data_IF_151532602764
#
_entry.id   IF_151532602764
#
_cell.length_a   1.000
_cell.length_b   1.000
_cell.length_c   1.000
_cell.angle_alpha   90.00
_cell.angle_beta   90.00
_cell.angle_gamma   90.00
#
_symmetry.space_group_name_H-M   'P 1'
#
loop_
_entity.id
_entity.type
_entity.pdbx_description
1 polymer ?
#
# COMPACT_ATOMS: atom_id res chain seq x y z
N UNK A 1 23.86 15.34 -11.19
CA UNK A 1 22.77 14.11 -11.13
C UNK A 1 23.83 12.87 -11.79
N UNK A 2 24.56 13.34 -12.95
CA UNK A 2 25.40 12.14 -13.75
C UNK A 2 26.46 11.38 -12.76
N UNK A 3 27.57 12.60 -12.37
CA UNK A 3 28.76 12.40 -11.12
C UNK A 3 28.09 11.47 -10.26
N UNK A 4 27.05 11.52 -9.48
CA UNK A 4 26.55 10.73 -8.67
C UNK A 4 26.53 9.26 -9.09
N UNK A 5 26.19 9.19 -10.21
CA UNK A 5 26.09 7.73 -11.07
C UNK A 5 27.06 7.19 -11.12
N UNK A 6 28.48 7.95 -12.08
CA UNK A 6 29.29 7.48 -12.20
C UNK A 6 30.30 6.90 -11.06
N UNK A 7 30.45 8.00 -9.86
CA UNK A 7 30.72 7.69 -8.46
C UNK A 7 30.47 6.18 -7.98
N UNK A 8 29.10 6.37 -7.94
CA UNK A 8 28.66 4.97 -7.31
C UNK A 8 29.25 3.58 -8.39
N UNK A 9 29.37 3.87 -9.57
CA UNK A 9 30.08 2.68 -10.41
C UNK A 9 31.40 2.67 -9.99
N UNK A 10 32.30 2.94 -9.78
CA UNK A 10 33.60 3.04 -9.70
C UNK A 10 33.87 3.10 -8.00
N UNK A 11 32.92 3.54 -6.97
CA UNK A 11 33.51 2.84 -5.56
C UNK A 11 33.27 1.62 -5.71
N UNK A 12 34.99 1.03 -4.73
CA UNK A 12 34.64 -0.49 -4.36
C UNK A 12 33.81 -0.40 -2.61
N UNK A 13 33.33 -1.57 -2.29
CA UNK A 13 32.76 -1.50 -1.45
C UNK A 13 33.24 -1.72 -0.10
N UNK A 14 32.95 -0.42 0.75
CA UNK A 14 33.92 0.10 2.25
C UNK A 14 33.20 -1.37 3.13
N UNK A 15 34.17 -1.72 3.66
CA UNK A 15 33.93 -2.94 4.69
C UNK A 15 33.19 -2.14 5.79
N UNK A 16 32.62 -2.88 6.62
CA UNK A 16 31.19 -2.53 7.81
C UNK A 16 32.22 -1.18 8.50
N UNK A 17 31.96 -0.43 8.23
CA UNK A 17 32.15 0.69 9.14
C UNK A 17 31.34 1.20 10.54
N UNK A 18 31.79 1.82 11.26
CA UNK A 18 30.79 2.24 12.25
C UNK A 18 29.00 2.22 11.56
N UNK A 19 28.27 2.33 12.49
CA UNK A 19 26.49 2.31 11.84
C UNK A 19 26.77 4.18 11.93
N UNK A 20 25.93 4.14 10.84
CA UNK A 20 25.49 5.83 10.73
C UNK A 20 24.49 5.38 10.78
N UNK A 21 23.68 6.49 12.07
CA UNK A 21 22.09 6.82 12.11
C UNK A 21 21.23 7.24 11.08
N UNK A 22 20.75 5.95 10.25
CA UNK A 22 19.57 5.64 9.15
C UNK A 22 17.89 5.88 10.07
N UNK A 23 18.05 7.22 9.96
CA UNK A 23 17.00 7.94 10.65
C UNK A 23 15.66 7.53 10.84
N UNK A 24 15.14 7.67 9.31
CA UNK A 24 13.60 7.38 9.03
C UNK A 24 12.75 6.07 8.99
N UNK A 25 14.03 4.72 8.67
CA UNK A 25 13.47 3.88 8.43
C UNK A 25 14.07 2.36 9.50
N UNK A 26 14.28 3.58 10.85
CA UNK A 26 14.25 2.19 11.93
C UNK A 26 13.32 2.06 12.52
N UNK A 27 11.79 2.44 12.45
CA UNK A 27 10.76 2.05 12.84
C UNK A 27 10.58 0.79 12.36
N UNK A 28 11.01 0.85 10.94
CA UNK A 28 9.89 -0.50 10.86
C UNK A 28 10.90 -1.65 10.56
N UNK A 29 10.09 -2.98 10.64
CA UNK A 29 11.05 -4.25 10.66
C UNK A 29 11.81 -4.80 9.37
N UNK A 30 13.05 -5.20 9.64
CA UNK A 30 13.55 -5.57 8.24
C UNK A 30 13.04 -6.43 7.56
N UNK A 31 12.00 -7.31 7.38
CA UNK A 31 11.30 -7.85 6.44
C UNK A 31 11.01 -7.03 5.02
N UNK A 32 10.14 -6.12 5.41
CA UNK A 32 9.89 -5.04 4.06
C UNK A 32 11.58 -5.03 3.54
N UNK A 33 12.73 -4.72 3.82
CA UNK A 33 14.05 -4.80 3.23
C UNK A 33 14.54 -5.75 2.86
N UNK A 34 14.17 -7.22 3.02
CA UNK A 34 15.08 -8.40 2.98
C UNK A 34 15.10 -8.86 1.17
N UNK A 35 14.16 -8.19 0.49
CA UNK A 35 14.31 -8.33 -0.81
C UNK A 35 15.71 -6.85 -1.74
N UNK A 36 15.84 -6.31 -0.79
CA UNK A 36 16.98 -5.04 -1.37
C UNK A 36 18.23 -5.60 -0.77
N UNK A 37 17.91 -6.31 0.52
CA UNK A 37 19.37 -6.54 1.44
C UNK A 37 19.84 -8.02 0.52
N UNK A 38 18.74 -8.62 -0.01
CA UNK A 38 19.57 -10.11 -0.33
C UNK A 38 20.23 -9.44 -2.08
N UNK A 39 19.67 -8.72 -2.84
CA UNK A 39 20.39 -8.16 -3.86
C UNK A 39 21.47 -7.29 -3.40
N UNK A 40 21.86 -6.41 -2.42
CA UNK A 40 23.30 -5.41 -1.97
C UNK A 40 23.72 -6.55 -2.21
N UNK A 41 23.44 -7.95 -0.95
CA UNK A 41 24.30 -8.65 -0.36
C UNK A 41 25.22 -9.22 -1.65
N UNK A 42 24.71 -10.32 -2.29
CA UNK A 42 24.96 -10.30 -3.65
C UNK A 42 25.87 -9.56 -4.18
N UNK A 43 25.76 -8.44 -4.48
CA UNK A 43 26.80 -7.64 -4.91
C UNK A 43 27.60 -7.49 -4.05
N UNK A 44 27.67 -6.96 -2.67
CA UNK A 44 28.91 -7.51 -1.80
C UNK A 44 29.68 -8.45 -2.12
N UNK A 45 29.39 -9.70 -1.97
CA UNK A 45 29.80 -11.08 -2.24
C UNK A 45 30.36 -11.03 -3.47
N UNK A 46 30.19 -11.17 -4.35
CA UNK A 46 30.59 -10.74 -5.82
C UNK A 46 31.57 -9.42 -6.04
N UNK A 47 31.94 -8.77 -5.52
CA UNK A 47 33.18 -7.51 -5.19
C UNK A 47 32.53 -6.72 -6.09
N UNK A 48 31.53 -6.22 -6.49
CA UNK A 48 30.76 -5.29 -7.31
C UNK A 48 30.93 -4.21 -7.15
N UNK A 49 30.59 -3.11 -7.58
CA UNK A 49 30.85 -1.71 -7.00
C UNK A 49 29.46 -1.47 -6.19
N UNK A 50 29.58 -0.38 -5.41
CA UNK A 50 28.12 0.19 -4.65
C UNK A 50 27.27 0.54 -5.27
N UNK A 51 27.40 1.03 -6.83
CA UNK A 51 26.04 1.47 -7.15
C UNK A 51 25.22 0.25 -8.55
N UNK A 52 26.39 -0.75 -8.85
CA UNK A 52 25.72 -2.03 -8.93
C UNK A 52 24.96 -2.80 -8.07
N UNK A 53 25.46 -3.10 -6.89
CA UNK A 53 24.97 -3.74 -5.37
C UNK A 53 23.60 -3.55 -5.52
N UNK A 54 23.68 -1.61 -5.42
CA UNK A 54 22.07 -0.85 -5.07
C UNK A 54 21.20 -1.03 -6.37
N UNK A 55 21.35 -0.95 -7.47
CA UNK A 55 21.07 -1.55 -8.70
C UNK A 55 20.18 -2.81 -8.63
N UNK A 56 21.26 -4.20 -8.06
CA UNK A 56 20.98 -5.29 -7.91
C UNK A 56 19.45 -5.14 -6.25
N UNK A 57 19.36 -4.47 -5.56
CA UNK A 57 18.60 -4.84 -4.21
C UNK A 57 17.50 -4.08 -4.86
N UNK A 58 17.45 -3.10 -6.24
CA UNK A 58 16.28 -2.57 -6.02
C UNK A 58 15.65 -3.38 -7.30
N UNK A 59 16.28 -4.18 -8.12
CA UNK A 59 15.83 -5.45 -9.03
C UNK A 59 15.28 -6.61 -8.28
N UNK A 60 15.63 -6.75 -7.16
CA UNK A 60 15.30 -7.91 -6.35
C UNK A 60 13.66 -7.25 -6.06
N UNK A 61 13.91 -5.84 -5.20
CA UNK A 61 12.92 -5.38 -4.63
C UNK A 61 11.39 -5.40 -5.61
N UNK A 62 11.46 -4.70 -6.96
CA UNK A 62 10.45 -5.16 -7.99
C UNK A 62 9.97 -6.49 -8.22
N UNK A 63 11.05 -7.59 -8.48
CA UNK A 63 10.84 -9.20 -8.29
C UNK A 63 9.88 -9.91 -7.39
N UNK A 64 10.57 -9.31 -5.65
CA UNK A 64 9.54 -9.49 -5.01
C UNK A 64 8.01 -9.22 -4.69
N UNK A 65 8.21 -7.47 -5.48
CA UNK A 65 7.11 -6.72 -5.48
C UNK A 65 6.03 -7.74 -6.69
N UNK A 66 6.55 -8.13 -8.00
CA UNK A 66 5.74 -8.86 -9.12
C UNK A 66 5.44 -10.59 -8.36
N UNK A 67 6.23 -10.95 -7.50
CA UNK A 67 5.56 -12.08 -6.94
C UNK A 67 4.48 -11.93 -6.11
N UNK A 68 4.60 -10.85 -4.88
CA UNK A 68 3.78 -10.70 -4.21
C UNK A 68 2.34 -10.53 -5.05
N UNK A 69 2.49 -9.28 -6.12
CA UNK A 69 1.41 -9.08 -6.85
C UNK A 69 0.68 -10.69 -7.40
N UNK A 70 1.40 -11.25 -8.23
CA UNK A 70 1.14 -12.04 -8.96
C UNK A 70 0.15 -13.17 -7.64
N UNK A 71 0.72 -13.15 -6.76
CA UNK A 71 0.34 -14.12 -5.37
C UNK A 71 -1.79 -13.71 -5.18
N UNK A 72 -1.77 -12.27 -4.90
CA UNK A 72 -3.04 -11.38 -4.77
C UNK A 72 -3.86 -11.41 -6.15
N UNK A 73 -3.41 -11.30 -7.32
CA UNK A 73 -4.06 -11.37 -8.32
C UNK A 73 -4.83 -12.77 -8.43
N UNK A 74 -3.84 -13.58 -8.60
CA UNK A 74 -4.50 -14.94 -8.38
C UNK A 74 -5.44 -15.48 -6.95
N UNK A 75 -5.18 -14.44 -6.08
CA UNK A 75 -6.20 -14.55 -4.76
C UNK A 75 -7.58 -14.54 -5.03
N UNK A 76 -7.50 -12.94 -5.78
CA UNK A 76 -8.39 -12.37 -5.87
C UNK A 76 -9.39 -12.56 -6.95
N UNK A 77 -9.59 -14.09 -7.52
CA UNK A 77 -10.68 -14.52 -8.23
C UNK A 77 -11.41 -13.58 -9.01
N UNK A 78 -12.83 -13.32 -8.94
CA UNK A 78 -13.38 -12.50 -9.73
C UNK A 78 -13.07 -11.02 -10.27
N UNK A 79 -12.24 -10.37 -9.06
CA UNK A 79 -11.55 -9.40 -9.12
C UNK A 79 -10.47 -8.98 -9.32
N UNK A 80 -10.05 -10.59 -10.04
CA UNK A 80 -8.61 -10.25 -10.35
C UNK A 80 -7.63 -9.39 -11.55
N UNK A 81 -9.20 -9.08 -12.40
CA UNK A 81 -8.69 -7.84 -13.58
C UNK A 81 -8.55 -6.56 -12.68
N UNK A 82 -9.13 -6.26 -11.55
CA UNK A 82 -9.24 -5.13 -10.59
C UNK A 82 -7.86 -5.13 -10.16
N UNK A 83 -7.59 -5.85 -9.13
CA UNK A 83 -6.73 -6.22 -8.58
C UNK A 83 -5.24 -5.75 -9.84
N UNK A 84 -5.05 -6.28 -10.66
CA UNK A 84 -3.60 -6.33 -12.25
C UNK A 84 -4.09 -4.72 -12.02
N UNK A 85 -4.90 -4.42 -12.53
CA UNK A 85 -4.88 -2.94 -12.81
C UNK A 85 -4.26 -2.39 -11.62
N UNK A 86 -4.90 -2.18 -10.79
CA UNK A 86 -4.29 -1.70 -9.05
C UNK A 86 -2.64 -2.10 -9.01
N UNK A 87 -2.36 -3.21 -9.01
CA UNK A 87 -1.12 -3.44 -9.13
C UNK A 87 0.24 -2.98 -9.72
N UNK A 88 -0.96 -2.77 -11.55
CA UNK A 88 0.27 -2.01 -12.43
C UNK A 88 0.37 -0.23 -12.15
N UNK A 89 -0.47 0.41 -11.44
CA UNK A 89 -0.32 1.60 -11.22
C UNK A 89 1.22 1.96 -10.94
N UNK A 90 1.33 3.67 -11.97
CA UNK A 90 2.71 3.71 -11.70
C UNK A 90 3.46 4.02 -10.79
N UNK A 91 2.93 4.83 -9.63
CA UNK A 91 3.37 4.87 -8.29
C UNK A 91 3.50 3.60 -7.21
N UNK A 92 3.11 2.01 -7.62
CA UNK A 92 2.98 0.93 -7.14
C UNK A 92 4.86 0.59 -8.12
N UNK A 93 4.80 0.19 -9.26
CA UNK A 93 6.40 0.83 -10.05
C UNK A 93 7.44 1.18 -9.40
N UNK A 94 7.20 2.48 -9.36
CA UNK A 94 8.05 3.58 -8.65
C UNK A 94 8.64 3.00 -7.66
N UNK A 95 7.76 2.39 -6.67
CA UNK A 95 7.50 2.32 -5.48
C UNK A 95 8.45 0.38 -4.94
N UNK A 96 7.80 -0.24 -6.23
CA UNK A 96 8.89 -1.25 -5.93
C UNK A 96 10.42 -0.85 -6.37
N UNK A 97 10.36 -0.40 -7.72
CA UNK A 97 11.86 0.17 -8.43
C UNK A 97 12.84 0.68 -7.29
N UNK A 98 11.96 1.48 -6.22
CA UNK A 98 13.12 2.35 -5.02
C UNK A 98 13.27 1.62 -4.00
N UNK A 99 14.29 1.82 -3.57
CA UNK A 99 14.69 1.35 -1.55
C UNK A 99 13.79 1.40 -0.66
N UNK A 100 13.00 0.82 -0.56
CA UNK A 100 12.01 1.29 0.60
C UNK A 100 10.81 0.15 0.87
N UNK A 101 10.72 -0.10 2.03
CA UNK A 101 9.49 -1.29 1.99
C UNK A 101 8.11 -1.04 1.80
N UNK A 102 8.19 0.19 1.08
CA UNK A 102 6.29 0.01 0.85
C UNK A 102 6.07 -1.00 -0.32
N UNK A 103 6.54 -1.00 -0.90
CA UNK A 103 6.46 -2.69 -2.39
C UNK A 103 5.89 -3.80 -1.38
N UNK A 104 6.95 -4.30 -0.71
CA UNK A 104 6.58 -5.53 0.34
C UNK A 104 5.53 -5.13 0.76
N UNK A 105 5.07 -3.94 1.90
CA UNK A 105 3.83 -4.03 2.51
C UNK A 105 2.36 -3.59 1.59
N UNK A 106 2.88 -3.21 0.35
CA UNK A 106 1.77 -3.23 -0.49
C UNK A 106 1.19 -4.77 -0.97
N UNK A 107 2.23 -5.44 -1.51
CA UNK A 107 2.16 -6.34 -2.12
C UNK A 107 1.49 -7.47 -0.93
N UNK A 108 2.02 -7.41 0.31
CA UNK A 108 1.61 -8.01 1.54
C UNK A 108 -0.34 -7.83 1.30
N UNK A 109 -0.43 -6.15 1.84
CA UNK A 109 -1.75 -5.39 1.60
C UNK A 109 -2.36 -6.15 0.68
N UNK A 110 -2.18 -6.35 -0.44
CA UNK A 110 -3.00 -7.23 -1.74
C UNK A 110 -3.49 -8.84 -1.70
N UNK A 111 -2.59 -9.28 -0.86
CA UNK A 111 -2.70 -10.46 -0.48
C UNK A 111 -3.58 -10.39 0.67
N UNK A 112 -3.86 -9.86 0.98
CA UNK A 112 -4.87 -9.64 2.17
C UNK A 112 -6.12 -9.26 2.20
N UNK A 113 -6.29 -8.29 0.73
CA UNK A 113 -7.45 -7.91 0.12
C UNK A 113 -7.89 -9.54 -0.86
N UNK A 114 -6.95 -10.06 -1.47
CA UNK A 114 -7.16 -10.99 -2.51
C UNK A 114 -7.74 -12.36 -1.16
N UNK A 115 -7.20 -12.12 -0.41
CA UNK A 115 -7.56 -13.26 0.56
C UNK A 115 -9.45 -13.21 0.72
N UNK A 116 -9.52 -12.23 1.59
CA UNK A 116 -10.70 -11.38 2.12
C UNK A 116 -11.51 -11.70 0.33
N UNK A 117 -11.39 -11.41 -0.88
CA UNK A 117 -11.99 -11.18 -1.65
C UNK A 117 -12.66 -12.84 -1.98
N UNK A 118 -10.93 -13.76 -2.15
CA UNK A 118 -11.92 -15.05 -2.10
C UNK A 118 -12.47 -15.53 -1.62
N UNK A 119 -12.18 -15.56 -0.09
CA UNK A 119 -13.05 -16.09 0.93
C UNK A 119 -14.78 -15.04 0.82
N UNK A 120 -14.81 -14.34 0.73
CA UNK A 120 -16.35 -13.97 0.11
C UNK A 120 -16.93 -13.85 -0.87
N UNK A 121 -16.25 -14.43 -2.35
CA UNK A 121 -16.62 -14.57 -3.43
C UNK A 121 -16.99 -16.04 -4.38
N UNK A 122 -15.97 -16.76 -3.49
CA UNK A 122 -16.04 -17.95 -3.98
C UNK A 122 -16.73 -19.22 -3.51
N UNK A 123 -18.12 -19.27 -4.77
CA UNK A 123 -18.78 -20.27 -3.63
C UNK A 123 -18.53 -21.16 -3.41
N UNK A 124 -17.69 -22.09 -3.90
CA UNK A 124 -16.96 -23.20 -3.25
C UNK A 124 -16.27 -23.21 -1.88
N UNK A 125 -15.28 -22.00 -1.22
CA UNK A 125 -14.60 -22.04 -0.40
C UNK A 125 -15.38 -22.12 0.67
N UNK A 126 -15.24 -22.62 1.69
CA UNK A 126 -15.37 -22.77 3.16
C UNK A 126 -13.97 -22.39 3.60
N UNK A 127 -14.44 -21.21 4.74
CA UNK A 127 -13.34 -20.57 5.37
C UNK A 127 -13.18 -21.25 6.91
N UNK A 128 -12.05 -22.04 7.31
CA UNK A 128 -11.54 -22.87 8.06
C UNK A 128 -10.66 -21.94 8.81
N UNK A 129 -10.50 -22.50 10.14
CA UNK A 129 -9.51 -22.20 11.56
C UNK A 129 -8.25 -21.39 11.08
N UNK A 130 -7.54 -21.85 9.94
CA UNK A 130 -6.24 -21.76 9.18
C UNK A 130 -6.52 -20.82 8.80
N UNK A 131 -7.41 -20.90 7.48
CA UNK A 131 -7.42 -19.20 6.86
C UNK A 131 -7.59 -18.07 7.74
N UNK A 132 -8.56 -17.86 8.94
CA UNK A 132 -8.75 -17.17 9.64
C UNK A 132 -7.37 -16.83 9.99
N UNK A 133 -6.21 -17.51 10.72
CA UNK A 133 -4.76 -17.47 11.34
C UNK A 133 -4.38 -16.73 10.60
N UNK A 134 -3.71 -17.49 9.20
CA UNK A 134 -2.99 -16.82 8.07
C UNK A 134 -3.48 -15.70 7.87
N UNK A 135 -4.54 -14.98 7.82
CA UNK A 135 -5.26 -13.53 7.68
C UNK A 135 -4.56 -12.71 8.57
N UNK A 136 -4.72 -13.30 9.99
CA UNK A 136 -4.11 -12.88 10.95
C UNK A 136 -2.66 -12.27 11.13
N UNK A 137 -1.80 -13.80 10.57
CA UNK A 137 -0.62 -13.16 10.59
C UNK A 137 0.03 -12.62 9.60
N UNK A 138 -0.41 -12.60 8.73
CA UNK A 138 -0.56 -11.26 7.48
C UNK A 138 -0.54 -9.59 7.86
N UNK A 139 -1.80 -9.92 9.05
CA UNK A 139 -1.74 -8.46 9.31
C UNK A 139 -1.24 -8.38 10.66
N UNK A 140 -0.35 -9.14 11.24
CA UNK A 140 0.58 -9.12 12.00
C UNK A 140 2.18 -8.37 11.29
N UNK A 141 2.63 -8.97 10.27
CA UNK A 141 3.47 -8.76 9.57
C UNK A 141 3.60 -7.42 8.74
N UNK A 142 2.06 -6.91 8.44
CA UNK A 142 1.99 -6.01 7.79
C UNK A 142 2.28 -4.77 8.50
N UNK A 143 1.57 -4.96 10.14
CA UNK A 143 1.56 -3.61 10.49
C UNK A 143 3.13 -3.42 11.25
N UNK A 144 4.08 -4.21 11.29
CA UNK A 144 5.26 -3.82 11.36
C UNK A 144 6.07 -3.12 10.32
N UNK A 145 5.48 -2.70 8.97
CA UNK A 145 5.70 -1.87 7.88
C UNK A 145 4.95 -0.94 7.40
N UNK A 146 3.57 -1.25 7.81
CA UNK A 146 2.49 0.35 7.70
C UNK A 146 1.36 0.31 8.52
N UNK A 147 1.21 0.98 9.54
CA UNK A 147 0.58 0.83 10.71
C UNK A 147 -1.07 0.99 10.65
N UNK A 148 -1.18 1.71 9.60
CA UNK A 148 -2.32 1.86 9.51
C UNK A 148 -3.22 0.82 9.26
N UNK A 149 -2.81 0.12 7.96
CA UNK A 149 -3.21 -1.00 7.53
C UNK A 149 -3.60 -2.19 8.67
N UNK A 150 -3.34 -1.95 9.94
CA UNK A 150 -3.77 -2.92 10.97
C UNK A 150 -5.23 -3.08 10.88
N UNK A 151 -6.10 -1.82 10.37
CA UNK A 151 -7.45 -2.07 10.57
C UNK A 151 -8.08 -3.18 8.63
N UNK A 152 -7.02 -3.60 8.27
CA UNK A 152 -7.15 -4.86 7.88
C UNK A 152 -7.94 -5.86 8.36
N UNK A 153 -7.58 -6.39 9.38
CA UNK A 153 -7.78 -6.91 9.98
C UNK A 153 -9.50 -7.14 10.47
N UNK A 154 -10.00 -6.07 10.59
CA UNK A 154 -11.37 -6.10 11.03
C UNK A 154 -12.40 -6.85 9.88
N UNK A 155 -11.67 -7.03 8.52
CA UNK A 155 -12.17 -7.27 7.65
C UNK A 155 -12.95 -9.24 8.26
N UNK A 156 -12.35 -9.83 8.99
CA UNK A 156 -12.65 -10.84 9.16
C UNK A 156 -13.97 -10.93 10.02
N UNK A 157 -14.80 -9.83 10.56
CA UNK A 157 -15.62 -9.85 10.70
C UNK A 157 -17.07 -9.46 10.25
N UNK A 158 -16.63 -9.38 8.81
CA UNK A 158 -17.29 -8.84 8.13
C UNK A 158 -17.51 -10.19 6.51
N UNK A 159 -16.79 -11.83 6.47
CA UNK A 159 -16.91 -12.59 5.64
C UNK A 159 -18.51 -13.53 6.91
N UNK A 160 -19.55 -13.59 5.55
CA UNK A 160 -20.64 -14.20 5.78
C UNK A 160 -20.23 -15.28 6.35
N UNK A 161 -20.84 -15.38 7.83
CA UNK A 161 -21.12 -17.03 8.77
C UNK A 161 -21.50 -18.16 8.22
N UNK A 162 -22.26 -18.01 6.79
CA UNK A 162 -22.72 -18.83 6.13
C UNK A 162 -21.30 -19.86 5.13
N UNK A 163 -20.42 -19.19 5.29
CA UNK A 163 -19.32 -19.45 4.79
C UNK A 163 -17.82 -19.86 5.27
N UNK A 164 -18.10 -20.25 6.87
CA UNK A 164 -17.41 -20.86 8.00
C UNK A 164 -17.72 -21.85 8.44
N UNK A 165 -17.09 -22.43 8.40
CA UNK A 165 -17.15 -23.90 9.37
C UNK A 165 -16.78 -23.84 11.03
N UNK A 166 -16.53 -22.75 11.48
CA UNK A 166 -16.02 -22.19 12.57
C UNK A 166 -17.45 -22.01 13.37
N UNK A 167 -17.69 -23.29 14.54
CA UNK A 167 -18.67 -23.03 15.18
C UNK A 167 -18.82 -21.27 16.64
N UNK A 168 -17.53 -20.92 16.78
CA UNK A 168 -17.55 -19.99 17.50
C UNK A 168 -16.95 -18.93 16.71
N UNK A 169 -17.41 -18.77 15.15
CA UNK A 169 -16.31 -17.86 14.49
C UNK A 169 -16.27 -16.51 15.05
N UNK A 170 -17.31 -15.64 15.11
CA UNK A 170 -17.35 -14.53 15.74
C UNK A 170 -15.92 -14.39 16.64
N UNK A 171 -16.09 -15.11 17.49
CA UNK A 171 -15.72 -15.16 18.93
C UNK A 171 -14.11 -15.35 18.93
N UNK A 172 -13.99 -16.10 18.08
CA UNK A 172 -12.28 -16.33 17.03
C UNK A 172 -11.79 -15.13 16.29
N UNK A 173 -12.61 -14.45 15.25
CA UNK A 173 -12.45 -12.83 14.78
C UNK A 173 -11.77 -11.70 14.92
N UNK A 174 -13.00 -11.97 16.67
CA UNK A 174 -12.35 -11.02 17.75
C UNK A 174 -10.88 -10.97 18.70
N UNK A 175 -11.32 -12.34 19.04
CA UNK A 175 -10.19 -12.45 19.50
C UNK A 175 -8.72 -12.40 18.62
N UNK A 176 -8.45 -12.86 17.52
CA UNK A 176 -7.57 -12.56 16.18
C UNK A 176 -7.38 -11.40 16.42
N UNK A 177 -8.44 -10.21 16.18
CA UNK A 177 -8.43 -8.45 15.95
C UNK A 177 -7.66 -8.09 16.89
N UNK A 178 -7.91 -8.87 18.92
CA UNK A 178 -7.44 -8.13 19.48
C UNK A 178 -5.84 -8.26 19.78
N UNK A 179 -5.90 -9.69 19.36
CA UNK A 179 -4.55 -10.32 19.29
C UNK A 179 -3.38 -9.65 18.46
N UNK A 180 -4.03 -9.33 17.69
CA UNK A 180 -3.39 -8.29 16.01
C UNK A 180 -3.30 -6.16 16.80
N UNK A 181 -3.69 -6.49 17.30
CA UNK A 181 -4.19 -5.08 17.50
C UNK A 181 -2.88 -4.66 19.13
N UNK A 182 -3.09 -6.02 20.14
CA UNK A 182 -2.16 -5.85 21.16
C UNK A 182 -0.59 -6.33 20.74
N UNK A 183 -0.30 -6.88 19.63
CA UNK A 183 1.07 -7.06 18.98
C UNK A 183 1.13 -5.27 18.33
N UNK A 184 0.04 -4.55 17.66
CA UNK A 184 0.54 -3.35 16.87
C UNK A 184 1.01 -2.74 18.05
N UNK A 185 -0.11 -2.49 19.76
CA UNK A 185 0.20 -1.52 20.49
C UNK A 185 1.65 -1.86 20.95
N UNK A 186 2.49 -3.51 21.16
CA UNK A 186 3.48 -4.20 21.83
C UNK A 186 4.73 -3.04 20.58
N UNK A 187 4.61 -3.60 19.50
CA UNK A 187 5.62 -3.59 18.55
C UNK A 187 5.57 -1.76 18.17
N UNK A 188 4.56 -1.16 18.06
CA UNK A 188 4.68 0.60 18.91
C UNK A 188 5.62 0.97 20.05
N UNK A 189 5.13 0.45 20.95
CA UNK A 189 6.20 0.50 22.12
C UNK A 189 7.35 0.20 21.97
N UNK A 190 7.82 -0.87 21.47
CA UNK A 190 9.12 -1.11 21.39
C UNK A 190 10.04 -0.25 20.43
N UNK A 191 9.24 0.37 19.12
CA UNK A 191 9.90 1.04 18.61
C UNK A 191 10.24 2.19 18.69
N UNK A 192 9.93 2.75 19.66
CA UNK A 192 9.50 4.38 20.41
C UNK A 192 11.16 4.66 20.42
N UNK A 193 11.73 3.85 21.21
CA UNK A 193 12.82 3.61 21.47
C UNK A 193 14.10 3.92 20.32
N UNK A 194 14.34 3.23 19.34
CA UNK A 194 14.48 3.61 18.16
C UNK A 194 14.34 4.36 17.18
N UNK A 195 13.35 5.14 17.22
CA UNK A 195 12.42 6.22 16.83
C UNK A 195 13.35 7.43 16.96
N UNK A 196 14.10 8.32 16.22
CA UNK A 196 14.94 9.28 16.28
C UNK A 196 13.87 10.35 16.16
N UNK A 197 14.17 11.54 16.90
CA UNK A 197 13.37 12.66 16.67
C UNK A 197 13.38 13.36 15.89
N UNK A 198 14.45 13.68 15.10
CA UNK A 198 14.85 14.74 14.55
C UNK A 198 14.48 15.03 12.95
N UNK A 199 13.70 14.05 12.67
CA UNK A 199 12.85 13.98 11.30
C UNK A 199 11.11 14.44 11.35
N UNK A 200 11.59 15.42 11.85
CA UNK A 200 9.25 15.99 12.27
C UNK A 200 9.70 17.31 11.53
N UNK A 201 8.53 17.56 11.01
CA UNK A 201 8.59 19.20 10.81
C UNK A 201 9.06 20.21 12.36
N UNK A 202 9.16 21.27 11.85
CA UNK A 202 9.59 21.81 13.25
C UNK A 202 7.88 22.49 13.72
N UNK A 203 8.30 22.62 15.08
CA UNK A 203 6.96 22.43 15.90
C UNK A 203 5.57 21.10 16.06
N UNK A 204 6.47 19.97 15.38
CA UNK A 204 5.15 18.95 15.30
C UNK A 204 5.83 17.93 16.58
N UNK A 205 4.59 17.91 17.50
CA UNK A 205 4.69 17.12 18.69
C UNK A 205 3.44 15.92 19.32
N UNK A 206 3.93 14.91 19.00
CA UNK A 206 3.13 14.22 19.31
C UNK A 206 1.93 14.56 20.97
N UNK A 207 2.62 14.58 21.78
CA UNK A 207 1.97 15.01 23.13
C UNK A 207 0.85 16.17 23.28
N UNK A 208 1.51 17.34 22.25
CA UNK A 208 1.42 18.46 22.15
C UNK A 208 -0.41 18.75 21.40
N UNK A 209 0.04 17.55 20.28
CA UNK A 209 -1.06 17.83 19.23
C UNK A 209 -2.29 16.84 19.78
N UNK A 210 -2.16 15.40 20.50
CA UNK A 210 -2.89 14.71 21.37
C UNK A 210 -3.46 15.88 22.39
N UNK A 211 -3.12 16.80 23.06
CA UNK A 211 -3.46 17.91 24.55
C UNK A 211 -4.60 19.04 23.42
N UNK A 212 -3.90 19.11 22.42
CA UNK A 212 -4.50 20.31 21.97
C UNK A 212 -6.57 19.31 20.95
N UNK A 213 -6.09 18.35 20.69
CA UNK A 213 -7.50 17.56 20.11
C UNK A 213 -8.36 17.59 21.21
N UNK A 214 -7.70 16.84 22.40
CA UNK A 214 -8.39 16.70 23.56
C UNK A 214 -9.17 18.29 24.45
N UNK A 215 -8.71 18.49 24.26
CA UNK A 215 -8.64 20.31 25.01
C UNK A 215 -9.59 21.17 23.97
N UNK A 216 -9.37 21.13 22.84
CA UNK A 216 -10.73 21.52 21.90
C UNK A 216 -10.69 20.53 20.39
N UNK A 217 -11.81 19.86 20.83
CA UNK A 217 -12.21 18.88 19.82
C UNK A 217 -12.73 19.19 18.10
N UNK A 218 -13.82 20.05 18.84
CA UNK A 218 -14.36 21.33 17.98
C UNK A 218 -13.93 21.95 17.00
N UNK A 219 -12.42 22.09 17.22
CA UNK A 219 -11.79 23.01 16.48
C UNK A 219 -10.16 21.98 15.41
N UNK A 220 -10.24 20.65 16.00
CA UNK A 220 -8.82 19.63 15.45
C UNK A 220 -9.85 18.37 14.75
N UNK A 221 -11.40 18.40 15.54
CA UNK A 221 -11.65 16.96 14.79
C UNK A 221 -12.29 17.35 13.16
N UNK A 222 -12.94 18.40 13.08
CA UNK A 222 -13.62 18.76 11.90
C UNK A 222 -11.79 19.28 10.72
N UNK A 223 -10.22 19.72 11.17
CA UNK A 223 -9.43 19.20 10.49
C UNK A 223 -8.78 17.82 9.72
N UNK A 224 -9.20 16.88 10.68
CA UNK A 224 -9.13 15.38 10.17
C UNK A 224 -10.05 14.96 9.46
N UNK A 225 -11.26 15.30 9.60
CA UNK A 225 -12.38 15.02 8.88
C UNK A 225 -12.12 15.64 7.17
N UNK A 226 -11.88 16.47 7.37
CA UNK A 226 -11.95 17.51 6.05
C UNK A 226 -10.82 17.08 5.07
N UNK A 227 -9.66 16.50 5.74
CA UNK A 227 -8.40 15.59 5.39
C UNK A 227 -9.03 14.54 4.70
N UNK A 228 -9.64 13.42 5.34
CA UNK A 228 -10.29 12.72 5.16
C UNK A 228 -11.48 12.51 3.88
N UNK A 229 -12.12 13.99 3.51
CA UNK A 229 -12.81 14.30 2.26
C UNK A 229 -12.19 14.58 1.17
N UNK A 230 -10.99 15.09 1.52
CA UNK A 230 -9.77 15.71 0.65
C UNK A 230 -8.91 14.57 -0.17
N UNK A 231 -8.72 13.11 0.73
CA UNK A 231 -8.26 11.88 0.58
C UNK A 231 -8.44 11.87 -1.00
N UNK A 232 -9.52 11.73 -1.70
CA UNK A 232 -9.69 11.53 -2.94
C UNK A 232 -8.99 12.73 -4.00
N UNK A 233 -8.30 13.87 -3.49
CA UNK A 233 -7.60 15.00 -4.69
C UNK A 233 -6.13 14.17 -4.38
N UNK A 234 -6.15 13.77 -3.63
CA UNK A 234 -4.73 12.70 -3.33
C UNK A 234 -4.39 11.51 -4.34
N UNK A 235 -5.67 10.92 -5.22
CA UNK A 235 -5.34 10.00 -6.30
C UNK A 235 -4.56 10.63 -7.15
N UNK A 236 -4.22 12.06 -7.53
CA UNK A 236 -3.90 12.21 -8.90
C UNK A 236 -2.44 12.18 -8.55
N UNK A 237 -2.59 12.39 -7.56
CA UNK A 237 -0.38 11.50 -6.93
C UNK A 237 -0.31 10.27 -7.42
N UNK A 238 -1.34 9.11 -7.55
CA UNK A 238 -1.02 8.23 -7.84
C UNK A 238 0.05 7.81 -9.53
N UNK A 239 -0.09 9.17 -10.44
CA UNK A 239 0.49 9.15 -11.58
C UNK A 239 1.76 10.07 -11.54
N UNK A 240 2.45 10.62 -10.12
CA UNK A 240 3.05 11.42 -9.71
C UNK A 240 4.44 10.34 -9.97
N UNK A 241 5.93 10.53 -9.61
CA UNK A 241 6.91 10.06 -9.49
C UNK A 241 7.73 10.72 -8.72
N UNK A 242 9.24 10.34 -8.39
CA UNK A 242 9.97 10.93 -7.50
C UNK A 242 9.12 11.06 -6.10
N UNK A 243 9.84 12.71 -5.60
CA UNK A 243 9.49 13.11 -4.61
C UNK A 243 8.04 13.94 -5.12
N UNK A 244 7.22 13.57 -5.70
CA UNK A 244 5.83 14.22 -6.23
C UNK A 244 6.61 15.25 -6.91
N UNK A 245 7.72 15.47 -7.69
CA UNK A 245 8.39 16.05 -8.43
C UNK A 245 8.32 16.21 -9.69
N UNK A 246 7.87 14.97 -9.91
CA UNK A 246 7.77 14.24 -11.48
C UNK A 246 6.22 14.09 -12.02
N UNK A 247 6.01 15.32 -12.31
CA UNK A 247 4.47 14.67 -12.72
C UNK A 247 4.23 14.08 -13.96
N UNK A 248 3.24 13.42 -14.26
CA UNK A 248 2.69 12.15 -15.61
C UNK A 248 2.23 13.58 -16.27
N UNK A 249 2.67 13.75 -17.56
CA UNK A 249 1.98 14.78 -18.66
C UNK A 249 0.93 14.83 -18.76
N UNK A 250 -0.12 16.13 -18.69
CA UNK A 250 -1.14 16.25 -18.93
C UNK A 250 -2.40 15.34 -19.93
N UNK A 251 -1.29 14.50 -21.34
CA UNK A 251 -1.48 13.96 -22.44
C UNK A 251 -1.90 12.44 -21.79
N UNK A 252 -1.23 12.00 -20.79
CA UNK A 252 -1.43 10.89 -20.11
C UNK A 252 -2.10 10.57 -18.94
N UNK A 253 -2.62 11.81 -18.08
CA UNK A 253 -3.86 11.56 -17.26
C UNK A 253 -5.31 11.14 -17.51
N UNK A 254 -5.46 11.67 -18.80
CA UNK A 254 -6.79 10.89 -19.81
C UNK A 254 -6.66 9.69 -19.90
N UNK A 255 -5.88 9.34 -20.61
CA UNK A 255 -5.53 8.11 -21.26
C UNK A 255 -5.49 7.14 -19.92
N UNK A 256 -4.17 7.39 -19.14
CA UNK A 256 -4.79 6.29 -17.66
C UNK A 256 -6.09 6.41 -17.43
N UNK A 257 -6.92 7.68 -16.71
CA UNK A 257 -8.67 7.66 -17.08
C UNK A 257 -9.32 6.75 -17.31
N UNK A 258 -9.08 6.56 -18.93
CA UNK A 258 -9.83 6.29 -19.85
C UNK A 258 -9.54 4.58 -19.73
N UNK A 259 -8.12 4.74 -19.58
CA UNK A 259 -7.99 2.90 -19.49
C UNK A 259 -8.78 2.82 -17.87
N UNK A 260 -8.45 3.30 -17.21
CA UNK A 260 -9.13 2.19 -15.92
C UNK A 260 -11.07 2.44 -16.08
N UNK A 261 -11.56 3.34 -16.89
CA UNK A 261 -13.07 3.40 -16.97
C UNK A 261 -13.03 1.99 -17.97
N UNK A 262 -12.23 2.22 -18.93
CA UNK A 262 -13.01 1.04 -20.14
C UNK A 262 -12.45 -0.77 -19.17
N UNK A 263 -11.49 -0.62 -18.57
CA UNK A 263 -11.13 -1.71 -17.55
C UNK A 263 -12.64 -1.99 -16.95
N UNK A 264 -12.63 -0.84 -15.70
CA UNK A 264 -13.40 -0.82 -15.02
C UNK A 264 -14.97 -1.56 -15.98
N UNK A 265 -15.44 -0.85 -16.93
CA UNK A 265 -16.41 -1.31 -17.56
C UNK A 265 -16.50 -2.48 -18.00
N UNK A 266 -15.13 -3.44 -18.37
CA UNK A 266 -15.31 -4.81 -19.11
C UNK A 266 -15.31 -5.49 -18.22
N UNK A 267 -15.16 -5.65 -16.65
CA UNK A 267 -15.03 -6.26 -15.79
C UNK A 267 -16.45 -6.93 -15.58
N UNK A 268 -16.41 -8.53 -15.45
CA UNK A 268 -17.76 -9.06 -15.55
C UNK A 268 -18.43 -8.59 -14.06
N UNK A 269 -19.00 -9.52 -13.50
CA UNK A 269 -20.60 -9.04 -12.00
C UNK A 269 -19.27 -9.19 -11.50
N UNK A 270 -18.77 -9.04 -10.05
CA UNK A 270 -18.73 -9.19 -9.05
C UNK A 270 -19.51 -9.22 -7.86
N UNK A 271 -19.96 -9.93 -6.97
CA UNK A 271 -21.14 -9.95 -6.45
C UNK A 271 -20.63 -10.35 -4.87
N UNK A 272 -20.26 -9.29 -4.20
CA UNK A 272 -19.47 -9.08 -2.51
C UNK A 272 -21.42 -9.14 -1.60
N UNK A 273 -21.40 -10.24 -0.65
CA UNK A 273 -22.47 -10.38 0.54
C UNK A 273 -22.91 -8.97 0.58
N UNK A 274 -23.60 -8.31 1.09
CA UNK A 274 -23.97 -7.00 1.70
C UNK A 274 -23.11 -6.72 3.55
N UNK A 275 -23.28 -7.55 3.97
CA UNK A 275 -21.90 -7.42 5.42
C UNK A 275 -20.72 -7.44 4.81
N UNK A 276 -20.77 -7.75 3.85
CA UNK A 276 -18.96 -7.54 3.50
C UNK A 276 -18.95 -5.84 2.69
N UNK A 277 -19.59 -5.89 2.16
CA UNK A 277 -19.53 -4.89 1.70
C UNK A 277 -19.44 -3.20 2.20
N UNK A 278 -20.29 -3.14 3.28
CA UNK A 278 -20.50 -2.89 4.63
C UNK A 278 -19.07 -2.74 5.00
N UNK A 279 -18.87 -4.60 5.31
CA UNK A 279 -17.51 -3.73 6.01
C UNK A 279 -15.85 -3.21 5.26
N UNK A 280 -15.83 -3.96 4.01
CA UNK A 280 -14.82 -3.27 3.44
C UNK A 280 -15.12 -1.55 3.36
N UNK A 281 -16.49 -1.11 3.13
CA UNK A 281 -16.63 0.36 3.28
C UNK A 281 -15.94 0.67 4.77
N UNK A 282 -16.58 0.30 5.48
CA UNK A 282 -16.17 1.18 7.06
C UNK A 282 -15.17 1.01 6.75
N UNK A 283 -13.91 -0.51 6.96
CA UNK A 283 -12.59 -0.79 7.02
C UNK A 283 -11.38 0.21 6.48
N UNK A 284 -12.19 0.89 5.05
CA UNK A 284 -11.45 1.75 4.12
C UNK A 284 -11.35 3.03 4.38
N UNK A 285 -12.93 3.46 5.12
CA UNK A 285 -12.89 4.68 5.77
C UNK A 285 -12.33 4.76 6.73
N UNK A 286 -12.05 4.07 7.98
CA UNK A 286 -11.20 4.19 8.94
C UNK A 286 -9.78 4.09 8.62
N UNK A 287 -9.21 3.40 7.80
CA UNK A 287 -7.74 3.29 7.61
C UNK A 287 -7.53 4.79 7.03
N UNK A 288 -8.45 4.95 5.88
CA UNK A 288 -8.47 6.68 5.70
C UNK A 288 -8.17 7.55 6.65
N UNK A 289 -9.23 7.80 7.81
CA UNK A 289 -9.16 8.43 9.19
C UNK A 289 -7.86 8.32 9.54
N UNK A 290 -7.38 7.07 10.07
CA UNK A 290 -6.09 6.53 10.67
C UNK A 290 -4.75 7.30 9.74
N UNK A 291 -4.79 7.09 8.20
CA UNK A 291 -3.83 7.61 8.10
C UNK A 291 -3.85 9.31 8.13
N UNK A 292 -5.15 9.91 7.98
CA UNK A 292 -5.03 11.75 8.61
C UNK A 292 -4.75 11.66 9.83
N UNK A 293 -5.22 11.32 10.88
CA UNK A 293 -4.99 10.52 12.42
C UNK A 293 -3.31 10.44 12.63
N UNK A 294 -2.67 9.79 11.55
CA UNK A 294 -0.95 9.68 12.20
C UNK A 294 -0.82 10.62 11.81
N UNK A 295 -1.10 11.64 10.35
CA UNK A 295 0.09 12.36 9.76
C UNK A 295 -0.24 13.50 10.83
N UNK A 296 -1.04 13.62 10.79
CA UNK A 296 -1.45 14.84 11.89
C UNK A 296 -0.84 14.66 13.46
N UNK A 297 -1.12 13.59 14.05
CA UNK A 297 -0.08 13.25 15.24
C UNK A 297 1.31 13.71 15.09
N UNK A 298 1.69 12.86 14.07
CA UNK A 298 3.39 12.78 13.85
C UNK A 298 4.06 13.57 13.08
N UNK A 299 3.33 14.44 12.01
CA UNK A 299 4.12 15.04 10.71
C UNK A 299 3.63 16.86 11.09
N UNK A 300 2.22 16.85 11.55
CA UNK A 300 1.92 18.19 11.42
C UNK A 300 2.71 19.26 12.67
N UNK A 301 2.80 20.30 12.30
CA UNK A 301 2.88 21.19 13.83
C UNK A 301 1.54 21.22 14.33
N UNK A 302 2.03 21.30 15.74
CA UNK A 302 0.81 21.20 17.02
C UNK A 302 0.18 22.60 16.85
N UNK A 303 -1.63 22.16 16.72
CA UNK A 303 -2.14 23.24 16.74
C UNK A 303 -2.31 23.98 14.66
N UNK A 304 -1.87 23.33 13.81
CA UNK A 304 -2.34 23.36 12.59
C UNK A 304 -3.14 23.22 12.12
N UNK A 305 -3.91 23.87 11.60
CA UNK A 305 -5.52 23.90 10.83
C UNK A 305 -5.91 22.51 9.46
N UNK A 306 -4.46 22.12 9.15
CA UNK A 306 -3.96 21.25 7.32
C UNK A 306 -3.34 20.28 8.43
N UNK A 307 -4.03 19.13 7.90
CA UNK A 307 -2.88 18.05 7.86
C UNK A 307 -1.40 17.90 6.79
N UNK A 308 -0.41 17.71 7.45
CA UNK A 308 0.45 17.89 6.31
C UNK A 308 0.97 16.81 5.65
N UNK A 309 1.87 16.32 4.92
CA UNK A 309 2.44 15.49 4.21
C UNK A 309 1.66 13.99 3.99
N UNK A 310 0.33 14.32 3.67
CA UNK A 310 -0.59 13.37 3.15
C UNK A 310 0.33 13.00 1.63
N UNK A 311 0.05 11.71 1.39
CA UNK A 311 0.55 11.04 0.06
C UNK A 311 -0.36 10.36 -0.95
N UNK A 312 -0.60 10.34 -2.24
CA UNK A 312 -1.56 9.45 -2.47
C UNK A 312 -1.14 8.14 -2.77
N UNK A 313 -0.01 7.89 -2.40
CA UNK A 313 0.50 6.41 -2.37
C UNK A 313 0.54 5.51 -0.85
N UNK A 314 -0.38 6.66 -0.34
CA UNK A 314 -0.81 5.61 1.52
C UNK A 314 -2.23 5.23 0.89
N UNK A 315 -3.41 5.55 0.22
CA UNK A 315 -4.39 5.06 -0.12
C UNK A 315 -4.51 3.71 -1.56
N UNK A 316 -3.17 3.82 -1.99
CA UNK A 316 -3.27 2.48 -3.08
C UNK A 316 -3.80 1.20 -2.31
N UNK A 317 -3.64 1.12 -1.19
CA UNK A 317 -4.25 -0.04 -0.28
C UNK A 317 -5.63 -0.02 -0.24
N UNK A 318 -5.84 1.15 -0.07
CA UNK A 318 -7.82 1.58 0.14
C UNK A 318 -8.53 1.57 -1.24
N UNK A 319 -8.24 1.98 -2.21
CA UNK A 319 -8.40 1.74 -3.81
C UNK A 319 -8.61 0.54 -3.82
N UNK A 320 -7.69 -0.69 -3.70
CA UNK A 320 -7.93 -1.69 -4.08
C UNK A 320 -8.62 -2.36 -3.23
N UNK A 321 -9.14 -2.16 -2.34
CA UNK A 321 -10.26 -2.67 -1.29
C UNK A 321 -11.39 -1.49 -1.97
N UNK A 322 -11.85 -0.72 -2.07
CA UNK A 322 -13.09 -0.02 -2.79
C UNK A 322 -13.46 -0.72 -3.98
N UNK A 323 -12.36 -0.79 -5.08
CA UNK A 323 -12.55 -0.61 -6.51
C UNK A 323 -13.81 -2.14 -6.53
N UNK A 324 -13.14 -3.14 -5.97
CA UNK A 324 -14.39 -4.09 -5.92
C UNK A 324 -16.11 -4.18 -5.16
N UNK A 325 -15.87 -3.16 -3.91
CA UNK A 325 -16.98 -2.69 -3.83
C UNK A 325 -18.12 -1.75 -4.17
N UNK A 326 -17.39 -1.04 -5.51
CA UNK A 326 -17.88 0.08 -6.24
C UNK A 326 -18.45 -0.90 -7.13
N UNK A 327 -17.48 -1.90 -8.04
CA UNK A 327 -17.93 -2.91 -8.84
C UNK A 327 -19.33 -3.58 -8.13
N UNK A 328 -19.51 -3.83 -6.95
CA UNK A 328 -20.57 -4.69 -6.69
C UNK A 328 -21.70 -4.08 -6.69
N UNK A 329 -21.82 -2.78 -5.76
CA UNK A 329 -22.97 -1.74 -5.94
C UNK A 329 -23.15 -1.06 -7.26
N UNK A 330 -22.11 -0.94 -8.77
CA UNK A 330 -23.19 -0.22 -9.79
C UNK A 330 -23.17 -1.12 -10.59
N UNK A 331 -22.36 -2.39 -10.57
CA UNK A 331 -22.63 -3.77 -11.99
C UNK A 331 -23.40 -4.49 -11.61
N UNK A 332 -24.98 -4.73 -10.71
CA UNK A 332 -25.47 -5.70 -10.76
C UNK A 332 -26.23 -6.07 -11.52
N UNK A 333 -26.31 -5.11 -12.81
CA UNK A 333 -26.89 -5.22 -14.10
C UNK A 333 -26.56 -5.49 -15.50
N UNK A 334 -25.38 -5.73 -15.57
CA UNK A 334 -24.20 -6.06 -16.21
C UNK A 334 -23.80 -7.78 -16.06
N UNK A 335 -24.25 -8.13 -17.84
CA UNK A 335 -23.87 -9.90 -17.95
C UNK A 335 -22.68 -10.14 -17.02
N UNK A 336 -22.86 -11.65 -16.45
CA UNK A 336 -21.99 -12.28 -15.71
C UNK A 336 -20.32 -12.31 -16.19
N UNK A 337 -20.55 -12.39 -17.69
CA UNK A 337 -19.53 -12.29 -18.98
C UNK A 337 -18.62 -11.37 -18.40
N UNK A 338 -17.11 -11.58 -18.64
CA UNK A 338 -16.15 -10.43 -19.22
C UNK A 338 -16.14 -10.10 -20.75
N UNK A 339 -16.24 -8.66 -20.90
CA UNK A 339 -15.83 -8.50 -22.19
C UNK A 339 -14.50 -8.38 -23.06
N UNK A 340 -14.02 -8.35 -22.50
CA UNK A 340 -12.56 -8.49 -22.81
C UNK A 340 -11.89 -9.56 -21.93
N UNK A 341 -10.53 -10.30 -22.77
CA UNK A 341 -9.79 -11.29 -22.18
C UNK A 341 -8.48 -10.71 -20.92
N UNK A 342 -8.57 -11.56 -20.07
CA UNK A 342 -7.30 -11.15 -18.88
C UNK A 342 -6.00 -10.55 -19.79
N UNK A 343 -5.90 -11.04 -21.01
CA UNK A 343 -4.44 -10.10 -22.16
C UNK A 343 -4.90 -9.32 -22.23
N UNK A 344 -6.32 -8.69 -22.92
CA UNK A 344 -6.33 -7.10 -22.65
C UNK A 344 -6.34 -6.84 -21.89
N UNK A 345 -6.40 -7.14 -20.23
CA UNK A 345 -5.76 -5.52 -19.52
C UNK A 345 -4.54 -6.04 -19.33
N UNK A 346 -3.62 -7.24 -19.35
CA UNK A 346 -1.98 -6.75 -18.94
C UNK A 346 -1.96 -6.59 -20.60
N UNK A 347 -2.09 -6.68 -21.82
CA UNK A 347 -1.34 -5.99 -22.95
C UNK A 347 -1.93 -3.94 -22.75
N UNK A 348 -2.93 -4.01 -22.55
CA UNK A 348 -2.73 -2.27 -22.38
C UNK A 348 -2.28 -1.81 -21.07
N UNK A 349 -2.12 -2.55 -20.20
CA UNK A 349 -1.97 -2.28 -18.99
C UNK A 349 0.12 -1.82 -19.33
N UNK A 350 0.60 -3.26 -20.27
CA UNK A 350 1.76 -2.94 -20.91
C UNK A 350 2.32 -1.40 -21.93
N UNK A 351 1.14 -1.54 -22.37
CA UNK A 351 1.44 0.01 -23.56
C UNK A 351 1.25 1.43 -22.61
N UNK A 352 0.50 1.28 -22.00
CA UNK A 352 0.43 2.27 -20.63
C UNK A 352 1.55 2.36 -19.81
N UNK A 353 2.46 1.63 -19.27
CA UNK A 353 3.57 1.42 -19.10
C UNK A 353 4.53 1.84 -19.62
N UNK A 354 4.80 1.41 -20.48
CA UNK A 354 5.60 1.86 -21.79
C UNK A 354 5.88 3.20 -22.10
N UNK A 355 4.60 3.80 -22.49
CA UNK A 355 4.03 5.13 -22.37
C UNK A 355 4.90 6.07 -21.50
N UNK A 356 4.87 6.12 -20.35
CA UNK A 356 5.07 6.45 -19.20
C UNK A 356 6.19 6.54 -18.75
N UNK A 357 7.16 5.09 -19.03
CA UNK A 357 8.57 5.01 -19.22
C UNK A 357 8.93 6.06 -20.41
N UNK A 358 8.40 5.74 -21.50
CA UNK A 358 9.08 7.16 -22.54
C UNK A 358 8.86 8.65 -21.94
N UNK A 359 7.60 9.03 -21.57
CA UNK A 359 7.65 10.17 -20.84
C UNK A 359 8.59 10.77 -20.00
N UNK A 360 8.84 9.82 -18.98
CA UNK A 360 9.93 9.83 -17.95
C UNK A 360 10.92 10.05 -18.05
N UNK A 361 11.17 8.91 -19.23
CA UNK A 361 12.87 9.28 -19.97
C UNK A 361 12.59 10.14 -20.25
N UNK A 362 12.14 11.42 -21.18
CA UNK A 362 11.90 12.26 -22.35
C UNK A 362 12.00 13.11 -20.97
N UNK A 363 11.29 13.13 -20.14
CA UNK A 363 11.19 14.75 -18.98
C UNK A 363 12.69 14.10 -18.21
N UNK A 364 13.13 13.40 -17.59
CA UNK A 364 14.60 13.26 -17.28
C UNK A 364 15.89 13.73 -18.10
N UNK A 365 15.48 13.22 -19.01
CA UNK A 365 16.90 13.53 -20.19
C UNK A 365 16.52 14.57 -21.17
N UNK A 366 15.37 15.35 -21.28
CA UNK A 366 15.41 16.29 -22.22
C UNK A 366 15.88 17.95 -21.24
N UNK A 367 15.74 17.74 -20.25
CA UNK A 367 16.06 18.83 -18.82
C UNK A 367 17.50 18.56 -19.12
N UNK A 368 18.63 18.19 -19.72
CA UNK A 368 19.64 17.95 -20.40
C UNK A 368 19.77 18.47 -21.44
#
# INVERSE_FOLDING_TARGET
KSSLFEEGQTTKQVKFGKETDYRATNSYWFIGYIPQALGFGIGKFLNLSVGVSYYLGRIFNVIAYCILALIAIKLSGKAKQLMTMVAMFPMNLVLAASYNQDSVALGLTYIIIGLFLKDVTDDEKVVKIKDLLLYAFLCVILVTMKLPYVLLVGLLLFIPKKKTQCKNYYLISLALIISVFVFTIFWYVLTQQVRIENFKLEGADVKGQISSIISKPHWYLPVILKEMLLSVSHLNQLYTFGWLDLSMSEVLIPIYALYTLITFSNIGKIKLPKVSVVGASLVSFAIVGLISLTLYLTWTPVGNFEVLGVQGRYYLGVVALCLPVICSLFKQRVPDEQKFSDHFVVQSSLIILSLTLLQTISVLYAAV
#
